data_IF_600123832353
#
_entry.id   IF_600123832353
#
_cell.length_a   1.000
_cell.length_b   1.000
_cell.length_c   1.000
_cell.angle_alpha   90.00
_cell.angle_beta   90.00
_cell.angle_gamma   90.00
#
_symmetry.space_group_name_H-M   'P 1'
#
loop_
_entity.id
_entity.type
_entity.pdbx_description
1 polymer ?
#
# COMPACT_ATOMS: atom_id res chain seq x y z
N UNK A 1 19.27 1.83 9.54
CA UNK A 1 18.45 0.31 9.35
C UNK A 1 18.12 0.55 7.68
N UNK A 2 18.29 -0.58 7.07
CA UNK A 2 17.77 0.28 5.85
C UNK A 2 15.96 -0.68 5.18
N UNK A 3 15.73 -0.22 4.90
CA UNK A 3 14.12 -0.53 4.42
C UNK A 3 14.07 -1.92 4.14
N UNK A 4 14.70 -2.40 3.75
CA UNK A 4 15.00 -3.82 3.00
C UNK A 4 15.26 -4.68 4.74
N UNK A 5 15.77 -3.92 5.47
CA UNK A 5 15.70 -4.46 6.82
C UNK A 5 14.64 -4.69 7.51
N UNK A 6 13.87 -4.14 7.01
CA UNK A 6 12.24 -3.56 8.20
C UNK A 6 11.23 -4.41 7.31
N UNK A 7 11.16 -4.81 6.28
CA UNK A 7 10.14 -5.22 4.79
C UNK A 7 10.27 -6.77 5.30
N UNK A 8 9.57 -7.73 5.96
CA UNK A 8 9.04 -8.92 6.15
C UNK A 8 7.80 -8.72 6.40
N UNK A 9 7.30 -10.04 5.42
CA UNK A 9 5.63 -10.02 5.74
C UNK A 9 5.37 -11.16 6.05
N UNK A 10 4.09 -11.78 6.75
CA UNK A 10 3.73 -12.87 7.32
C UNK A 10 3.10 -13.30 5.52
N UNK A 11 3.87 -14.62 5.10
CA UNK A 11 2.85 -15.26 3.99
C UNK A 11 2.51 -16.26 4.17
N UNK A 12 1.52 -16.42 3.82
CA UNK A 12 0.52 -18.32 4.13
C UNK A 12 0.63 -18.59 2.84
N UNK A 13 0.90 -19.96 2.57
CA UNK A 13 0.91 -21.03 1.59
C UNK A 13 0.02 -21.97 2.68
N UNK A 14 0.26 -22.88 1.67
CA UNK A 14 0.02 -24.46 1.81
C UNK A 14 0.58 -25.19 3.02
N UNK A 15 1.71 -24.99 3.54
CA UNK A 15 2.63 -25.23 4.39
C UNK A 15 2.24 -24.68 5.51
N UNK A 16 1.65 -23.35 5.76
CA UNK A 16 1.58 -22.48 7.08
C UNK A 16 2.17 -21.50 6.60
N UNK A 17 1.92 -20.65 7.70
CA UNK A 17 2.51 -18.91 7.59
C UNK A 17 4.19 -18.89 7.57
N UNK A 18 4.83 -18.29 7.03
CA UNK A 18 6.08 -18.22 7.27
C UNK A 18 6.72 -16.47 7.15
N UNK A 19 7.46 -16.03 7.67
CA UNK A 19 7.83 -14.69 7.67
C UNK A 19 8.93 -14.44 6.71
N UNK A 20 8.97 -13.73 5.37
CA UNK A 20 9.60 -13.51 4.22
C UNK A 20 9.76 -12.07 4.14
N UNK A 21 10.67 -11.95 2.91
CA UNK A 21 11.11 -11.05 2.80
C UNK A 21 9.80 -10.76 1.92
N UNK A 22 9.48 -9.07 2.24
CA UNK A 22 7.79 -8.66 1.41
C UNK A 22 7.55 -7.41 1.57
N UNK A 23 6.48 -7.19 0.66
CA UNK A 23 5.90 -5.56 1.72
C UNK A 23 4.54 -6.01 1.19
N UNK A 24 3.39 -5.32 2.11
CA UNK A 24 2.39 -5.05 1.80
C UNK A 24 2.01 -3.30 1.44
N UNK A 25 1.05 -3.80 -0.08
CA UNK A 25 0.44 -2.65 -0.56
C UNK A 25 -1.12 -2.75 -0.19
N UNK A 26 -1.54 -1.34 0.43
CA UNK A 26 -2.75 -1.00 0.68
C UNK A 26 -3.89 -0.48 -0.41
N UNK A 27 -4.80 -0.49 -0.52
CA UNK A 27 -5.20 0.71 -1.43
C UNK A 27 -7.40 0.75 -1.35
N UNK A 28 -7.42 1.25 -0.67
CA UNK A 28 -8.90 1.99 -0.49
C UNK A 28 -9.59 2.44 -1.79
N UNK A 29 -10.80 1.77 -1.74
CA UNK A 29 -12.14 1.71 -2.40
C UNK A 29 -13.13 2.14 -1.91
N UNK A 30 -13.90 3.61 -2.24
CA UNK A 30 -15.15 3.79 -2.02
C UNK A 30 -16.36 3.15 -1.53
N UNK A 31 -16.02 2.02 -2.89
CA UNK A 31 -17.34 1.31 -3.08
C UNK A 31 -16.72 -0.45 -3.10
N UNK A 32 -17.53 -1.17 -2.34
CA UNK A 32 -17.01 -2.84 -2.61
C UNK A 32 -16.54 -3.27 -3.88
N UNK A 33 -15.58 -3.54 -3.92
CA UNK A 33 -14.66 -3.93 -5.34
C UNK A 33 -14.99 -5.07 -5.27
N UNK A 34 -15.16 -6.32 -6.81
CA UNK A 34 -15.53 -7.32 -6.90
C UNK A 34 -14.15 -8.18 -7.56
N UNK A 35 -14.29 -9.40 -6.81
CA UNK A 35 -12.71 -10.07 -7.15
C UNK A 35 -12.29 -9.53 -9.04
N UNK A 36 -13.49 -9.91 -9.64
CA UNK A 36 -12.88 -9.63 -11.37
C UNK A 36 -12.40 -8.63 -11.69
N UNK A 37 -11.98 -6.92 -10.67
CA UNK A 37 -11.45 -5.78 -11.23
C UNK A 37 -10.23 -6.32 -11.43
N UNK A 38 -9.62 -7.00 -10.31
CA UNK A 38 -8.35 -7.57 -9.58
C UNK A 38 -7.84 -8.45 -10.63
N UNK A 39 -8.45 -9.65 -10.71
CA UNK A 39 -8.08 -10.45 -12.05
C UNK A 39 -7.64 -10.09 -13.30
N UNK A 40 -8.57 -8.65 -13.82
CA UNK A 40 -8.24 -8.43 -14.93
C UNK A 40 -7.19 -7.59 -15.40
N UNK A 41 -6.05 -7.05 -14.26
CA UNK A 41 -5.05 -6.34 -14.24
C UNK A 41 -3.77 -6.89 -14.13
N UNK A 42 -4.22 -8.48 -13.44
CA UNK A 42 -2.81 -9.78 -13.45
C UNK A 42 -1.51 -8.84 -12.50
N UNK A 43 -1.52 -8.90 -11.52
CA UNK A 43 -0.08 -8.78 -10.99
C UNK A 43 0.76 -9.60 -11.03
N UNK A 44 1.24 -9.67 -12.90
CA UNK A 44 1.98 -10.25 -13.20
C UNK A 44 3.18 -9.36 -13.41
N UNK A 45 4.16 -9.79 -12.14
CA UNK A 45 5.77 -9.46 -12.10
C UNK A 45 6.16 -9.79 -13.89
N UNK A 46 6.93 -9.27 -14.42
CA UNK A 46 8.00 -9.79 -15.67
C UNK A 46 9.02 -10.26 -14.78
N UNK A 47 9.42 -10.34 -13.87
CA UNK A 47 10.43 -10.63 -13.08
C UNK A 47 9.98 -11.70 -12.27
N UNK A 48 10.48 -12.98 -12.62
CA UNK A 48 10.34 -14.27 -11.78
C UNK A 48 10.16 -14.49 -10.42
N UNK A 49 11.17 -13.69 -9.63
CA UNK A 49 11.44 -13.42 -8.32
C UNK A 49 10.42 -13.13 -7.50
N UNK A 50 9.41 -12.19 -8.17
CA UNK A 50 8.64 -11.38 -7.14
C UNK A 50 6.75 -12.47 -7.47
N UNK A 51 6.52 -12.76 -6.28
CA UNK A 51 5.05 -13.64 -5.66
C UNK A 51 3.98 -12.71 -5.49
N UNK A 52 2.87 -12.41 -5.95
CA UNK A 52 1.57 -11.81 -5.31
C UNK A 52 0.43 -12.69 -4.28
N UNK A 53 0.07 -12.11 -3.92
CA UNK A 53 -1.00 -13.03 -2.86
C UNK A 53 -1.92 -11.44 -2.48
N UNK A 54 -3.18 -11.60 -2.57
CA UNK A 54 -4.28 -10.53 -2.23
C UNK A 54 -5.63 -11.05 -1.23
N UNK A 55 -5.67 -10.17 -0.09
CA UNK A 55 -6.25 -10.02 1.09
C UNK A 55 -6.94 -8.88 0.72
N UNK A 56 -8.56 -8.92 0.85
CA UNK A 56 -9.76 -7.98 1.00
C UNK A 56 -10.47 -8.16 2.17
N UNK A 57 -10.53 -6.82 2.98
CA UNK A 57 -11.13 -6.02 3.93
C UNK A 57 -12.01 -5.25 3.88
N UNK A 58 -13.20 -5.83 4.21
CA UNK A 58 -14.32 -4.89 3.69
C UNK A 58 -14.14 -4.21 5.65
N UNK A 59 -14.65 -2.55 5.14
CA UNK A 59 -14.75 -1.44 6.56
C UNK A 59 -16.01 -1.29 6.45
N UNK A 60 -16.28 -2.19 7.28
CA UNK A 60 -17.93 -1.10 7.67
C UNK A 60 -17.77 -0.08 8.66
N UNK A 61 -18.80 0.96 8.54
CA UNK A 61 -18.93 1.91 9.49
C UNK A 61 -18.94 0.93 11.04
N UNK A 62 -18.45 1.13 12.07
CA UNK A 62 -18.29 0.63 12.99
C UNK A 62 -18.05 1.77 13.98
N UNK A 63 -18.61 2.66 14.81
CA UNK A 63 -18.97 3.46 15.38
C UNK A 63 -17.62 4.45 16.20
N UNK A 64 -16.73 3.95 15.81
CA UNK A 64 -15.05 4.36 16.75
C UNK A 64 -14.67 5.17 15.58
N UNK A 65 -14.64 5.32 14.63
CA UNK A 65 -13.92 6.22 13.55
C UNK A 65 -14.95 7.45 13.44
N UNK A 66 -14.33 8.55 13.57
CA UNK A 66 -15.26 9.65 13.17
C UNK A 66 -15.11 10.18 12.12
N UNK A 67 -14.39 9.93 10.51
CA UNK A 67 -14.83 10.13 9.56
C UNK A 67 -14.44 9.44 8.31
N UNK A 68 -14.39 7.75 9.02
CA UNK A 68 -14.27 6.92 7.69
C UNK A 68 -15.43 6.83 7.10
N UNK A 69 -15.40 6.78 5.68
CA UNK A 69 -16.64 6.73 4.38
C UNK A 69 -16.22 5.01 4.29
N UNK A 70 -17.67 4.36 4.88
CA UNK A 70 -17.81 2.82 4.28
C UNK A 70 -17.16 2.72 2.93
N UNK A 71 -16.05 1.36 3.21
CA UNK A 71 -15.04 0.96 1.87
C UNK A 71 -14.92 -0.55 1.63
N UNK A 72 -14.15 -0.49 0.88
CA UNK A 72 -12.96 -1.45 1.25
C UNK A 72 -11.13 -1.65 1.54
N UNK A 73 -10.77 -1.73 2.15
CA UNK A 73 -9.19 -2.08 2.13
C UNK A 73 -8.56 -3.33 0.84
N UNK A 74 -8.00 -3.05 -0.05
CA UNK A 74 -7.24 -4.33 -0.55
C UNK A 74 -5.97 -4.28 0.29
N UNK A 75 -5.76 -5.56 0.56
CA UNK A 75 -3.78 -6.17 1.28
C UNK A 75 -3.00 -6.36 -0.10
N UNK A 76 -2.28 -6.04 -0.87
CA UNK A 76 -1.73 -6.90 -1.99
C UNK A 76 -0.41 -7.36 -1.16
N UNK A 77 -0.14 -8.40 -1.23
CA UNK A 77 1.30 -8.80 -0.20
C UNK A 77 2.49 -9.16 -1.78
N UNK A 78 3.28 -8.51 -1.53
CA UNK A 78 4.55 -9.19 -2.45
C UNK A 78 5.07 -9.70 -2.06
N UNK A 79 6.19 -10.95 -2.07
CA UNK A 79 7.21 -11.79 -2.07
C UNK A 79 8.14 -11.66 -2.34
N UNK A 80 9.23 -11.39 -2.27
CA UNK A 80 10.97 -11.17 -2.84
C UNK A 80 11.74 -12.51 -2.35
N UNK A 81 11.87 -13.19 -3.52
CA UNK A 81 13.52 -14.21 -3.42
C UNK A 81 14.74 -13.53 -3.35
N UNK A 82 14.75 -12.37 -3.94
CA UNK A 82 15.76 -10.99 -4.22
C UNK A 82 15.43 -9.88 -4.17
N UNK A 83 15.81 -8.95 -3.52
CA UNK A 83 15.60 -7.79 -3.64
C UNK A 83 16.17 -7.28 -4.91
N UNK A 84 15.37 -6.22 -5.46
CA UNK A 84 15.60 -5.39 -6.75
C UNK A 84 16.80 -4.53 -6.56
N UNK A 85 17.39 -4.11 -7.28
CA UNK A 85 18.18 -2.56 -6.92
C UNK A 85 17.03 -1.27 -6.97
N UNK A 86 17.51 -0.36 -6.40
CA UNK A 86 16.69 0.93 -6.11
C UNK A 86 16.24 1.37 -7.24
N UNK A 87 16.27 1.25 -8.74
CA UNK A 87 15.59 1.92 -9.48
C UNK A 87 14.81 0.96 -9.66
N UNK A 88 14.55 -0.43 -10.27
CA UNK A 88 14.06 -1.13 -10.32
C UNK A 88 12.82 -1.43 -9.18
N UNK A 89 13.27 -1.05 -7.74
CA UNK A 89 12.10 -1.09 -6.87
C UNK A 89 11.68 -0.46 -7.03
N UNK A 90 11.75 1.06 -7.06
CA UNK A 90 10.92 2.36 -7.50
C UNK A 90 9.87 2.52 -8.20
N UNK A 91 10.22 1.83 -9.51
CA UNK A 91 9.70 1.54 -10.67
C UNK A 91 8.45 0.46 -9.86
N UNK A 92 8.91 -0.91 -9.60
CA UNK A 92 7.92 -1.99 -8.97
C UNK A 92 7.05 -0.87 -8.48
N UNK A 93 7.17 -0.76 -7.11
CA UNK A 93 6.55 0.45 -5.86
C UNK A 93 4.92 1.11 -6.71
N UNK A 94 6.08 2.20 -7.92
CA UNK A 94 5.08 3.22 -8.39
C UNK A 94 3.78 1.73 -9.03
N UNK A 95 4.52 1.44 -10.06
CA UNK A 95 3.62 0.38 -11.02
C UNK A 95 2.54 -0.26 -10.55
N UNK A 96 2.81 -0.76 -9.18
CA UNK A 96 2.25 -1.34 -8.45
C UNK A 96 0.74 -0.62 -7.33
N UNK A 97 1.47 0.62 -7.17
CA UNK A 97 0.36 1.72 -6.37
C UNK A 97 -0.76 2.37 -7.51
N UNK A 98 0.17 2.53 -8.43
CA UNK A 98 -0.72 2.99 -9.77
C UNK A 98 -1.51 2.33 -10.85
N UNK A 99 -1.32 0.55 -10.42
CA UNK A 99 -2.50 -0.42 -11.00
C UNK A 99 -3.42 -0.70 -10.03
N UNK A 100 -2.81 -0.88 -8.55
CA UNK A 100 -4.55 -0.47 -7.78
C UNK A 100 -5.37 0.49 -8.05
N UNK A 101 -4.79 1.88 -8.29
CA UNK A 101 -5.63 2.92 -8.86
C UNK A 101 -6.51 2.76 -9.89
N UNK A 102 -5.99 1.97 -10.80
CA UNK A 102 -6.31 2.02 -12.51
C UNK A 102 -7.43 1.25 -11.95
N UNK A 103 -7.80 -0.45 -11.36
CA UNK A 103 -8.18 -0.82 -10.58
C UNK A 103 -9.12 -0.29 -9.69
N UNK A 104 -9.21 1.00 -9.65
CA UNK A 104 -10.31 1.95 -9.15
C UNK A 104 -10.77 2.62 -7.51
N UNK A 105 -9.10 2.12 -7.08
CA UNK A 105 -8.85 3.09 -5.41
C UNK A 105 -8.62 3.98 -5.88
N UNK A 106 -9.07 5.06 -4.75
CA UNK A 106 -8.86 6.30 -4.61
C UNK A 106 -7.45 6.32 -4.45
N UNK A 107 -7.16 5.91 -3.60
CA UNK A 107 -5.56 5.93 -2.80
C UNK A 107 -4.86 4.71 -2.71
N UNK A 108 -3.91 4.63 -3.06
CA UNK A 108 -2.83 3.46 -2.57
C UNK A 108 -1.72 3.89 -1.98
N UNK A 109 -1.19 2.98 -0.86
CA UNK A 109 0.18 3.43 -0.20
C UNK A 109 0.70 2.07 0.74
N UNK A 110 2.23 2.00 1.06
CA UNK A 110 2.27 1.27 1.30
C UNK A 110 3.70 1.71 2.45
N UNK A 111 3.88 1.38 3.55
CA UNK A 111 5.12 1.93 4.83
C UNK A 111 5.47 0.29 5.33
N UNK A 112 6.32 0.59 6.56
CA UNK A 112 6.78 -0.45 7.57
C UNK A 112 5.54 -1.03 7.78
N UNK A 113 6.01 -2.13 9.30
CA UNK A 113 4.99 -3.53 9.52
C UNK A 113 4.00 -2.30 10.56
N UNK A 114 3.95 -1.25 10.75
CA UNK A 114 2.86 -0.28 11.67
C UNK A 114 2.12 -0.23 10.80
N UNK A 115 2.06 -0.01 9.61
CA UNK A 115 1.08 -0.38 8.44
C UNK A 115 -0.46 -0.28 8.71
N UNK A 116 -1.18 0.10 9.48
CA UNK A 116 -2.09 -0.89 9.71
C UNK A 116 -3.56 -0.72 8.27
N UNK A 117 -4.00 -1.08 8.29
CA UNK A 117 -5.48 -1.42 7.35
C UNK A 117 -6.55 -0.51 7.88
N UNK A 118 -5.75 0.60 7.84
CA UNK A 118 -6.42 1.96 7.68
C UNK A 118 -6.33 3.00 7.41
N UNK A 119 -7.03 4.19 6.21
CA UNK A 119 -6.92 4.85 5.64
C UNK A 119 -6.40 6.28 6.35
N UNK A 120 -6.46 5.81 8.01
CA UNK A 120 -6.11 6.69 8.96
C UNK A 120 -4.60 6.83 9.31
N UNK A 121 -3.89 5.14 8.92
CA UNK A 121 -2.57 5.54 8.89
C UNK A 121 -1.98 6.30 7.97
N UNK A 122 -3.02 7.03 7.26
CA UNK A 122 -2.40 8.95 6.23
C UNK A 122 -2.21 9.84 7.22
N UNK A 123 -3.47 9.59 8.19
CA UNK A 123 -3.56 11.34 8.94
C UNK A 123 -2.67 11.27 9.67
N UNK A 124 -2.18 13.00 9.03
CA UNK A 124 -1.07 13.57 10.24
C UNK A 124 -1.31 13.27 11.18
N UNK A 125 -2.60 13.78 11.90
CA UNK A 125 -3.26 14.08 13.16
C UNK A 125 -2.85 13.00 14.22
N UNK A 126 -3.60 11.90 13.83
CA UNK A 126 -3.43 10.51 14.71
C UNK A 126 -2.31 9.61 14.59
N UNK A 127 -0.84 10.42 14.22
CA UNK A 127 0.01 10.55 14.41
C UNK A 127 0.64 9.20 13.54
N UNK A 128 0.07 9.53 12.32
CA UNK A 128 0.70 8.73 10.89
C UNK A 128 1.25 7.94 11.04
N UNK A 129 0.79 6.71 10.66
CA UNK A 129 1.83 5.10 9.86
C UNK A 129 3.00 5.57 9.30
N UNK A 130 3.99 4.94 9.94
CA UNK A 130 5.54 4.87 8.83
C UNK A 130 5.07 4.29 7.40
N UNK A 131 4.58 5.71 6.55
CA UNK A 131 4.27 5.04 4.84
C UNK A 131 5.16 5.76 4.28
N UNK A 132 5.62 4.95 3.78
CA UNK A 132 7.55 5.52 2.74
C UNK A 132 6.83 5.90 1.22
N UNK A 133 5.90 5.25 0.84
CA UNK A 133 5.39 5.35 -0.68
C UNK A 133 3.84 5.87 -0.61
N UNK A 134 2.59 6.32 -1.26
CA UNK A 134 2.01 6.59 -1.71
C UNK A 134 1.41 7.00 -3.27
N UNK A 135 0.79 6.73 -3.65
CA UNK A 135 0.13 7.07 -4.84
C UNK A 135 -1.24 7.24 -4.53
N UNK A 136 -2.10 8.86 -5.13
CA UNK A 136 -3.17 9.01 -5.82
C UNK A 136 -3.25 9.72 -7.22
N UNK A 137 -4.54 9.25 -8.32
CA UNK A 137 -4.51 10.29 -9.35
C UNK A 137 -4.48 11.46 -9.15
N UNK A 138 -5.02 12.17 -8.59
CA UNK A 138 -4.82 13.81 -7.93
C UNK A 138 -3.79 14.77 -7.69
N UNK A 139 -2.69 14.06 -7.11
CA UNK A 139 -1.75 14.27 -6.38
C UNK A 139 -0.14 13.64 -7.01
N UNK A 140 -0.13 12.23 -7.64
CA UNK A 140 0.84 11.53 -8.45
C UNK A 140 1.34 11.09 -7.48
N UNK A 141 2.60 10.10 -7.90
CA UNK A 141 3.50 9.20 -6.81
C UNK A 141 4.41 9.71 -5.77
N UNK A 142 4.30 9.89 -4.89
CA UNK A 142 4.84 10.62 -3.31
C UNK A 142 6.15 9.11 -2.90
N UNK A 143 6.97 9.04 -2.76
CA UNK A 143 8.08 7.71 -2.49
C UNK A 143 9.21 8.76 -1.86
N UNK A 144 9.49 8.28 -0.37
CA UNK A 144 10.68 8.97 0.26
C UNK A 144 12.48 8.13 0.20
N UNK A 145 11.35 6.71 0.81
CA UNK A 145 12.80 6.14 1.11
C UNK A 145 12.82 5.07 0.07
N UNK A 146 14.66 4.85 -0.23
CA UNK A 146 14.64 3.77 -1.28
C UNK A 146 15.35 2.60 -0.58
N UNK A 147 14.95 1.50 -1.25
CA UNK A 147 15.17 0.01 -0.24
C UNK A 147 16.51 -0.24 0.03
N UNK A 148 17.67 0.34 -0.36
CA UNK A 148 18.75 -0.39 -0.07
C UNK A 148 19.97 1.12 0.44
N UNK A 149 19.17 2.00 0.53
CA UNK A 149 20.04 3.15 1.47
C UNK A 149 19.58 2.87 3.21
N UNK A 150 20.56 2.89 3.99
CA UNK A 150 20.47 3.21 5.64
C UNK A 150 19.71 3.57 6.48
N UNK A 151 18.76 4.69 5.24
CA UNK A 151 17.74 5.47 6.42
C UNK A 151 16.40 5.42 5.58
N UNK A 152 15.33 4.58 6.39
CA UNK A 152 14.08 4.52 6.39
C UNK A 152 13.53 6.09 6.64
N UNK A 153 12.98 6.66 5.41
CA UNK A 153 12.42 8.25 5.62
C UNK A 153 10.77 7.96 5.18
N UNK A 154 10.13 8.01 6.23
CA UNK A 154 8.42 8.33 6.02
C UNK A 154 8.54 9.68 5.02
N UNK A 155 6.76 9.61 4.40
CA UNK A 155 6.29 10.76 4.16
C UNK A 155 6.28 11.77 5.10
N UNK A 156 6.73 13.03 4.56
CA UNK A 156 6.43 14.26 5.92
C UNK A 156 4.85 14.16 5.83
N UNK A 157 4.59 15.07 7.05
CA UNK A 157 3.49 15.25 7.73
C UNK A 157 2.72 15.92 6.60
N UNK A 158 3.40 17.05 6.06
CA UNK A 158 2.32 17.74 4.73
C UNK A 158 2.31 17.01 3.77
N UNK A 159 3.09 15.69 3.25
CA UNK A 159 2.94 14.90 2.31
C UNK A 159 1.41 14.21 2.50
N UNK A 160 1.48 13.62 3.56
CA UNK A 160 0.55 12.83 4.32
C UNK A 160 -1.06 13.78 4.16
N UNK A 161 -0.71 14.79 4.92
CA UNK A 161 -1.60 15.55 4.98
C UNK A 161 -2.84 15.67 3.65
N UNK A 162 -1.51 15.94 2.04
CA UNK A 162 -2.11 16.36 1.18
C UNK A 162 -2.51 14.76 0.20
N UNK A 163 -2.47 13.74 0.59
CA UNK A 163 -2.67 12.71 0.13
C UNK A 163 -3.63 12.02 1.01
N UNK A 164 -4.07 12.19 1.82
CA UNK A 164 -5.41 12.30 2.92
C UNK A 164 -6.44 13.19 2.89
N UNK A 165 -6.32 14.16 1.98
CA UNK A 165 -7.34 15.01 1.55
C UNK A 165 -8.20 14.72 0.61
N UNK A 166 -7.32 13.74 -0.32
CA UNK A 166 -7.93 12.87 -1.59
C UNK A 166 -9.15 12.09 -0.71
N UNK A 167 -9.42 11.68 -0.18
CA UNK A 167 -10.10 11.36 0.72
C UNK A 167 -11.92 12.21 0.92
N UNK A 168 -11.41 13.54 0.90
CA UNK A 168 -12.44 14.23 1.77
C UNK A 168 -12.91 14.82 0.56
N UNK A 169 -12.46 15.21 -0.63
CA UNK A 169 -12.39 16.23 -1.85
C UNK A 169 -13.69 15.14 -2.19
N UNK A 170 -14.80 15.29 -2.41
CA UNK A 170 -15.87 14.87 -3.28
C UNK A 170 -15.96 15.39 -4.87
N UNK A 171 -16.17 15.02 -5.74
CA UNK A 171 -15.76 15.36 -7.44
C UNK A 171 -17.21 16.84 -7.32
N UNK A 172 -16.78 18.08 -7.16
CA UNK A 172 -17.68 18.62 -7.53
C UNK A 172 -17.88 19.18 -8.76
#
# INVERSE_FOLDING_TARGET
>A
MTVANSMEIAWKDENGTEIVKGIYFYAYFPKTVTPDIINKHSFNSSDPSVYFHIDLFTISEDAAFTEVHSGTIMVLSARFDAWPDNLRWRAFVKDTLHTLTECGALLTWCGNELSSYSPDSLNPHLGGADVYAAYSPKIGYLCRSPLLTDTYEPLSDNEMSRIYSTLFEEDL
#
